data_IF_426347224447
#
_entry.id   IF_426347224447
#
_cell.length_a   1.000
_cell.length_b   1.000
_cell.length_c   1.000
_cell.angle_alpha   90.00
_cell.angle_beta   90.00
_cell.angle_gamma   90.00
#
_symmetry.space_group_name_H-M   'P 1'
#
loop_
_entity.id
_entity.type
_entity.pdbx_description
1 polymer ?
#
# COMPACT_ATOMS: atom_id res chain seq x y z
N UNK A 1 -64.64 -11.23 32.08
CA UNK A 1 -63.89 -11.76 33.66
C UNK A 1 -62.54 -11.18 33.45
N UNK A 2 -62.37 -9.82 33.71
CA UNK A 2 -61.83 -9.81 35.05
C UNK A 2 -61.41 -10.64 35.89
N UNK A 3 -60.04 -10.60 36.66
CA UNK A 3 -59.64 -9.49 37.74
C UNK A 3 -58.09 -9.67 37.71
N UNK A 4 -57.73 -8.34 38.00
CA UNK A 4 -57.28 -7.94 38.86
C UNK A 4 -55.84 -8.40 39.58
N UNK A 5 -54.54 -7.78 39.39
CA UNK A 5 -53.38 -7.55 40.25
C UNK A 5 -53.10 -8.51 41.14
N UNK A 6 -51.77 -8.71 41.88
CA UNK A 6 -50.85 -7.09 42.34
C UNK A 6 -49.50 -6.81 41.66
N UNK A 7 -48.63 -6.25 41.47
CA UNK A 7 -47.66 -5.30 42.79
C UNK A 7 -47.04 -5.54 43.54
N UNK A 8 -45.84 -5.22 43.21
CA UNK A 8 -44.47 -4.96 43.94
C UNK A 8 -44.45 -6.46 44.69
N UNK A 9 -43.01 -6.71 45.35
CA UNK A 9 -41.53 -6.05 44.74
C UNK A 9 -40.40 -7.08 45.78
N UNK A 10 -39.28 -6.29 46.03
CA UNK A 10 -38.02 -7.06 45.51
C UNK A 10 -37.48 -8.41 46.53
N UNK A 11 -36.33 -8.68 45.74
CA UNK A 11 -35.28 -9.23 47.05
C UNK A 11 -33.95 -9.52 46.15
N UNK A 12 -32.75 -8.78 46.31
CA UNK A 12 -31.74 -9.43 45.94
C UNK A 12 -31.27 -10.03 47.46
N UNK A 13 -30.20 -10.53 47.05
CA UNK A 13 -29.11 -10.89 47.86
C UNK A 13 -29.47 -12.79 48.59
N UNK A 14 -28.05 -13.46 47.86
CA UNK A 14 -27.30 -13.59 48.75
C UNK A 14 -26.32 -15.49 47.83
N UNK A 15 -25.11 -14.59 47.55
CA UNK A 15 -23.93 -14.86 47.99
C UNK A 15 -23.35 -16.30 48.14
N UNK A 16 -22.60 -16.93 47.04
CA UNK A 16 -21.57 -17.46 47.28
C UNK A 16 -21.43 -18.95 48.04
N UNK A 17 -21.36 -20.37 47.45
CA UNK A 17 -21.06 -21.31 48.02
C UNK A 17 -19.60 -21.46 47.02
N UNK A 18 -18.53 -21.11 47.82
CA UNK A 18 -16.96 -21.09 46.99
C UNK A 18 -16.55 -22.74 47.54
N UNK A 19 -17.10 -24.21 46.50
CA UNK A 19 -16.43 -25.12 46.45
C UNK A 19 -15.12 -25.29 46.51
N UNK A 20 -13.88 -25.13 46.84
CA UNK A 20 -12.52 -25.45 46.32
C UNK A 20 -12.29 -26.83 45.83
N UNK A 21 -11.35 -26.26 44.42
CA UNK A 21 -10.12 -27.30 44.00
C UNK A 21 -10.63 -28.68 44.22
N UNK A 22 -9.83 -29.52 43.28
CA UNK A 22 -8.81 -30.55 43.09
C UNK A 22 -8.61 -30.90 42.03
N UNK A 23 -7.64 -31.45 41.15
CA UNK A 23 -7.14 -32.16 39.98
C UNK A 23 -6.07 -30.75 39.13
N UNK A 24 -4.97 -31.26 39.35
CA UNK A 24 -3.97 -30.63 38.77
C UNK A 24 -3.83 -31.79 37.64
N UNK A 25 -4.12 -31.39 36.24
CA UNK A 25 -3.20 -32.48 35.22
C UNK A 25 -2.97 -31.39 33.99
N UNK A 26 -1.48 -30.76 33.81
CA UNK A 26 -1.64 -29.96 32.86
C UNK A 26 -1.18 -30.87 31.85
N UNK A 27 -2.37 -30.74 31.29
CA UNK A 27 -1.94 -31.38 29.22
C UNK A 27 -1.70 -30.32 28.42
N UNK A 28 -0.60 -30.18 28.30
CA UNK A 28 0.26 -29.39 27.06
C UNK A 28 -0.53 -29.95 25.30
N UNK A 29 -1.45 -28.89 24.74
CA UNK A 29 -1.73 -29.18 23.59
C UNK A 29 -0.67 -28.92 22.80
N UNK A 30 0.29 -29.90 22.11
CA UNK A 30 0.16 -30.57 21.03
C UNK A 30 0.48 -29.78 19.70
N UNK A 31 1.03 -28.61 20.03
CA UNK A 31 1.40 -28.30 18.49
C UNK A 31 1.92 -29.28 17.25
N UNK A 32 0.34 -28.87 16.92
CA UNK A 32 0.07 -30.05 15.26
C UNK A 32 1.55 -29.72 14.18
N UNK A 33 2.26 -30.53 13.73
CA UNK A 33 3.22 -31.06 12.88
C UNK A 33 3.19 -29.93 11.17
N UNK A 34 1.90 -29.61 11.57
CA UNK A 34 1.22 -28.19 10.14
C UNK A 34 1.44 -27.15 10.31
N UNK A 35 2.37 -26.36 11.69
CA UNK A 35 2.37 -25.34 11.59
C UNK A 35 3.67 -24.92 12.14
N UNK A 36 4.51 -26.50 11.88
CA UNK A 36 6.06 -25.65 11.36
C UNK A 36 6.40 -25.50 9.85
N UNK A 37 5.51 -26.25 8.75
CA UNK A 37 5.85 -25.79 7.29
C UNK A 37 5.57 -24.05 7.14
N UNK A 38 4.84 -23.35 7.84
CA UNK A 38 4.50 -22.03 7.35
C UNK A 38 5.62 -21.14 7.89
N UNK A 39 5.55 -21.48 8.82
CA UNK A 39 7.07 -20.93 9.71
C UNK A 39 8.40 -20.82 8.84
N UNK A 40 8.14 -22.54 8.30
CA UNK A 40 9.68 -22.38 7.64
C UNK A 40 10.15 -21.75 5.98
N UNK A 41 8.48 -21.73 5.56
CA UNK A 41 8.54 -20.95 4.33
C UNK A 41 8.49 -20.13 4.31
N UNK A 42 8.09 -19.10 5.51
CA UNK A 42 8.47 -17.69 5.88
C UNK A 42 9.91 -17.18 6.17
N UNK A 43 10.58 -17.98 6.47
CA UNK A 43 12.05 -17.94 6.68
C UNK A 43 13.04 -18.76 5.49
N UNK A 44 12.69 -19.57 4.33
CA UNK A 44 13.40 -19.53 3.34
C UNK A 44 13.08 -18.76 2.28
N UNK A 45 12.63 -17.62 2.29
CA UNK A 45 12.38 -16.59 1.56
C UNK A 45 13.45 -15.76 1.51
N UNK A 46 14.20 -15.64 3.00
CA UNK A 46 15.06 -14.47 3.51
C UNK A 46 16.71 -14.69 3.14
N UNK A 47 16.73 -15.76 2.37
CA UNK A 47 18.39 -15.76 1.84
C UNK A 47 18.63 -16.90 0.29
N UNK A 48 18.39 -16.09 -0.50
CA UNK A 48 19.47 -16.38 -1.59
C UNK A 48 18.67 -15.27 -2.72
N UNK A 49 19.34 -14.28 -2.88
CA UNK A 49 19.16 -13.54 -3.63
C UNK A 49 20.21 -11.90 -3.67
N UNK A 50 21.10 -12.14 -3.10
CA UNK A 50 22.36 -11.08 -3.48
C UNK A 50 22.80 -11.33 -5.12
N UNK A 51 22.05 -10.57 -5.90
CA UNK A 51 22.20 -10.68 -7.13
C UNK A 51 22.79 -8.83 -6.89
N UNK A 52 23.95 -8.78 -7.57
CA UNK A 52 24.75 -7.57 -7.55
C UNK A 52 23.72 -6.61 -7.71
N UNK A 53 23.83 -5.45 -7.05
CA UNK A 53 23.13 -4.04 -7.50
C UNK A 53 23.93 -3.63 -8.75
N UNK A 54 23.72 -3.53 -10.19
CA UNK A 54 23.95 -3.12 -10.86
C UNK A 54 23.45 -1.32 -11.07
N UNK A 55 24.23 -0.81 -10.09
CA UNK A 55 24.11 1.12 -9.80
C UNK A 55 24.57 1.30 -11.51
N UNK A 56 23.37 0.66 -11.87
CA UNK A 56 23.64 2.45 -13.17
C UNK A 56 22.73 3.10 -12.33
N UNK A 57 23.01 4.31 -11.46
CA UNK A 57 22.09 5.76 -11.10
C UNK A 57 23.12 6.35 -12.57
N UNK A 58 21.61 6.43 -13.05
CA UNK A 58 21.09 7.53 -14.02
C UNK A 58 20.78 8.71 -12.88
N UNK A 59 21.89 9.50 -12.71
CA UNK A 59 21.21 10.91 -11.94
C UNK A 59 20.72 11.77 -13.28
N UNK A 60 19.16 11.43 -13.23
CA UNK A 60 18.74 12.68 -13.60
C UNK A 60 18.70 13.61 -12.81
N UNK A 61 18.90 14.60 -13.60
CA UNK A 61 19.27 16.15 -12.30
C UNK A 61 17.73 16.24 -11.71
N UNK A 62 17.89 16.72 -10.61
CA UNK A 62 17.08 17.37 -9.56
C UNK A 62 16.53 18.94 -9.88
N UNK A 63 16.28 18.98 -11.50
CA UNK A 63 16.04 20.51 -11.98
C UNK A 63 14.71 20.38 -11.81
N UNK A 64 14.14 21.66 -11.67
CA UNK A 64 12.85 21.71 -11.00
C UNK A 64 11.92 21.44 -12.28
N UNK A 65 12.12 21.43 -13.45
CA UNK A 65 11.21 21.23 -14.43
C UNK A 65 10.71 19.36 -14.72
N UNK A 66 11.22 18.79 -13.91
CA UNK A 66 11.29 17.56 -13.46
C UNK A 66 11.29 16.60 -14.60
N UNK A 67 11.79 15.31 -14.88
CA UNK A 67 12.07 14.29 -15.83
C UNK A 67 10.78 13.82 -16.19
N UNK A 68 11.49 13.01 -18.31
CA UNK A 68 10.41 12.57 -18.87
C UNK A 68 10.98 11.26 -19.49
N UNK A 69 9.45 9.90 -19.54
CA UNK A 69 9.81 8.74 -19.97
C UNK A 69 8.99 8.84 -21.21
N UNK A 70 9.42 7.75 -22.13
CA UNK A 70 8.55 7.44 -23.41
C UNK A 70 7.68 6.33 -23.24
N UNK A 71 5.97 6.26 -23.52
CA UNK A 71 5.54 5.65 -22.98
C UNK A 71 4.27 5.75 -24.21
N UNK A 72 4.34 4.35 -24.99
CA UNK A 72 3.11 4.43 -26.03
C UNK A 72 3.29 5.69 -27.12
N UNK A 73 4.06 5.90 -27.00
CA UNK A 73 4.83 7.38 -27.87
C UNK A 73 4.57 8.23 -27.69
N UNK A 74 4.33 8.55 -26.33
CA UNK A 74 3.70 10.01 -25.54
C UNK A 74 4.79 9.83 -24.84
N UNK A 75 5.04 11.59 -24.12
CA UNK A 75 6.07 11.59 -22.83
C UNK A 75 5.33 11.57 -21.75
N UNK A 76 5.77 10.82 -20.48
CA UNK A 76 5.09 11.11 -19.37
C UNK A 76 6.32 11.83 -18.36
N UNK A 77 5.76 12.70 -17.85
CA UNK A 77 6.63 13.68 -17.01
C UNK A 77 6.50 12.97 -15.79
N UNK A 78 7.13 12.99 -14.54
CA UNK A 78 7.53 12.90 -13.42
C UNK A 78 8.99 13.92 -12.67
N UNK A 79 8.74 13.53 -11.21
CA UNK A 79 9.66 14.42 -10.60
C UNK A 79 10.39 13.10 -9.34
N UNK A 80 11.34 12.39 -9.62
CA UNK A 80 11.92 11.79 -8.26
C UNK A 80 13.00 12.00 -6.85
N UNK A 81 12.66 11.43 -6.22
CA UNK A 81 13.76 12.04 -5.20
C UNK A 81 13.72 10.52 -4.25
N UNK A 82 14.97 10.84 -3.52
CA UNK A 82 15.71 9.67 -2.65
C UNK A 82 15.83 8.57 -3.25
N UNK A 83 15.95 7.79 -2.57
CA UNK A 83 16.94 6.16 -2.59
C UNK A 83 16.19 5.15 -1.99
N UNK A 84 16.15 3.48 -2.35
CA UNK A 84 15.63 2.45 -1.32
C UNK A 84 14.45 2.20 -2.17
N UNK A 85 13.80 1.27 -1.72
CA UNK A 85 12.11 0.84 -1.98
C UNK A 85 11.26 1.89 -2.52
N UNK A 86 10.79 1.45 -4.11
CA UNK A 86 9.91 2.37 -5.00
C UNK A 86 8.20 2.58 -4.22
N UNK A 87 8.36 3.77 -4.29
CA UNK A 87 6.95 4.40 -4.09
C UNK A 87 6.66 5.47 -5.06
N UNK A 88 5.60 5.28 -5.81
CA UNK A 88 4.81 5.80 -6.99
C UNK A 88 3.86 6.55 -6.33
N UNK A 89 3.66 8.04 -6.75
CA UNK A 89 2.48 8.64 -6.33
C UNK A 89 1.50 9.22 -7.69
N UNK A 90 0.04 8.69 -7.37
CA UNK A 90 -0.25 9.34 -8.14
C UNK A 90 -1.52 10.12 -7.83
N UNK A 91 -1.32 11.29 -8.32
CA UNK A 91 -2.49 12.36 -8.35
C UNK A 91 -4.26 12.33 -8.67
N UNK A 92 -5.13 12.83 -8.58
CA UNK A 92 -6.26 13.09 -8.44
C UNK A 92 -6.81 13.46 -9.92
N UNK A 93 -8.11 13.86 -10.24
CA UNK A 93 -8.54 14.63 -11.48
C UNK A 93 -8.22 16.22 -10.97
N UNK A 94 -7.67 17.07 -12.30
CA UNK A 94 -7.45 18.56 -11.98
C UNK A 94 -6.21 18.73 -11.41
N UNK A 95 -5.16 17.45 -11.20
CA UNK A 95 -4.26 17.76 -10.31
C UNK A 95 -3.05 17.59 -11.27
N UNK A 96 -1.57 17.36 -10.78
CA UNK A 96 -0.18 17.54 -10.97
C UNK A 96 0.65 16.73 -9.76
N UNK A 97 1.73 16.58 -10.82
CA UNK A 97 3.02 16.18 -8.86
C UNK A 97 3.13 17.01 -8.53
N UNK A 98 2.60 18.40 -8.54
CA UNK A 98 2.88 19.54 -7.79
C UNK A 98 2.13 19.30 -5.90
N UNK A 99 1.21 18.71 -6.36
CA UNK A 99 0.22 17.95 -4.80
C UNK A 99 0.74 17.38 -4.28
N UNK A 100 2.55 16.28 -4.53
CA UNK A 100 3.01 15.50 -3.61
C UNK A 100 4.37 16.33 -3.22
N UNK A 101 4.73 17.14 -3.06
CA UNK A 101 5.60 18.20 -2.48
C UNK A 101 6.11 17.21 -1.60
N UNK A 102 4.89 17.99 -0.21
CA UNK A 102 5.21 17.81 0.93
C UNK A 102 5.62 16.10 1.14
N UNK A 103 5.00 15.09 0.48
CA UNK A 103 4.63 13.66 0.95
C UNK A 103 6.43 13.27 0.19
N UNK A 104 6.54 13.73 -0.78
CA UNK A 104 8.05 13.61 -1.51
C UNK A 104 9.34 14.13 -1.10
N UNK A 105 8.83 15.40 -0.36
CA UNK A 105 9.93 15.64 1.03
C UNK A 105 9.96 14.87 2.31
N UNK A 106 8.85 13.72 2.40
CA UNK A 106 8.99 12.92 3.38
C UNK A 106 9.74 11.97 3.47
N UNK A 107 8.90 11.23 2.48
CA UNK A 107 9.15 9.60 2.25
C UNK A 107 10.86 9.59 1.45
N UNK A 108 11.32 10.22 0.71
CA UNK A 108 12.58 10.61 -0.08
C UNK A 108 13.76 10.57 0.79
N UNK A 109 12.76 10.64 2.39
CA UNK A 109 14.15 10.43 3.46
C UNK A 109 14.84 8.66 3.43
N UNK A 110 13.69 7.88 3.03
CA UNK A 110 13.68 6.54 3.05
C UNK A 110 13.56 5.52 1.88
N UNK A 111 12.77 6.32 1.25
CA UNK A 111 12.32 5.49 -0.25
C UNK A 111 12.62 6.29 -1.61
N UNK A 112 12.84 6.07 -2.65
CA UNK A 112 12.58 5.96 -3.94
C UNK A 112 10.99 6.63 -4.31
N UNK A 113 10.86 8.05 -4.18
CA UNK A 113 10.03 8.48 -4.45
C UNK A 113 9.58 9.14 -5.88
N UNK A 114 8.82 8.69 -6.90
CA UNK A 114 8.47 8.89 -7.92
C UNK A 114 7.25 9.33 -7.95
N UNK A 115 6.61 10.71 -8.61
CA UNK A 115 5.66 11.06 -8.75
C UNK A 115 5.23 11.48 -9.97
N UNK A 116 4.22 11.14 -10.80
CA UNK A 116 3.96 10.94 -11.99
C UNK A 116 2.80 12.02 -12.55
N UNK A 117 2.70 13.15 -13.90
CA UNK A 117 1.55 13.32 -14.37
C UNK A 117 1.04 11.98 -14.97
N UNK A 118 -0.01 12.01 -14.68
CA UNK A 118 -0.61 10.88 -15.51
C UNK A 118 -0.57 11.43 -16.84
N UNK A 119 -1.16 10.53 -18.25
CA UNK A 119 -1.21 10.80 -19.40
C UNK A 119 -2.56 11.55 -19.53
N UNK A 120 -2.20 12.93 -20.17
CA UNK A 120 -3.40 13.62 -19.88
C UNK A 120 -3.53 14.79 -19.29
N UNK A 121 -2.58 15.21 -18.03
CA UNK A 121 -2.27 16.06 -17.29
C UNK A 121 -0.82 16.33 -16.92
N UNK A 122 -0.74 17.73 -15.99
CA UNK A 122 0.48 18.20 -16.19
C UNK A 122 1.29 18.70 -16.98
N UNK A 123 2.42 18.05 -17.01
CA UNK A 123 3.50 18.16 -17.85
C UNK A 123 3.56 17.50 -18.97
N UNK A 124 2.70 16.38 -19.08
CA UNK A 124 2.78 15.33 -19.67
C UNK A 124 2.10 15.17 -20.85
N UNK A 125 2.02 14.69 -21.64
CA UNK A 125 1.58 14.59 -23.72
C UNK A 125 0.20 14.53 -23.06
N UNK A 126 -0.77 14.97 -24.09
CA UNK A 126 -2.22 15.29 -24.05
C UNK A 126 -2.81 14.52 -25.55
N UNK A 127 -2.51 13.47 -25.93
CA UNK A 127 -2.70 12.97 -27.01
C UNK A 127 -4.51 12.98 -27.10
N UNK A 128 -5.25 12.63 -28.29
CA UNK A 128 -6.27 12.29 -28.18
C UNK A 128 -6.82 10.60 -28.22
N UNK A 129 -6.83 10.35 -26.63
CA UNK A 129 -6.97 9.18 -26.26
C UNK A 129 -8.23 9.25 -25.76
N UNK A 130 -9.21 7.46 -25.65
CA UNK A 130 -10.07 7.25 -24.56
C UNK A 130 -9.20 7.32 -23.16
N UNK A 131 -9.97 8.49 -22.54
CA UNK A 131 -9.21 8.53 -21.14
C UNK A 131 -9.85 7.73 -19.78
N UNK A 132 -10.25 6.92 -19.79
CA UNK A 132 -10.33 5.45 -19.05
C UNK A 132 -9.88 4.90 -18.04
N UNK A 133 -10.13 4.69 -16.88
CA UNK A 133 -9.67 4.20 -15.95
C UNK A 133 -8.30 2.65 -16.67
N UNK A 134 -8.81 2.45 -17.61
CA UNK A 134 -7.97 1.46 -17.97
C UNK A 134 -6.27 1.84 -18.52
N UNK A 135 -6.79 2.94 -19.36
CA UNK A 135 -6.13 3.37 -20.32
C UNK A 135 -5.47 4.34 -19.45
N UNK A 136 -5.21 5.04 -18.15
CA UNK A 136 -4.51 5.30 -17.15
C UNK A 136 -3.21 4.08 -16.69
N UNK A 137 -4.18 2.98 -16.30
CA UNK A 137 -3.25 1.94 -16.14
C UNK A 137 -2.45 1.11 -16.84
N UNK A 138 -2.87 1.24 -17.88
CA UNK A 138 -1.81 0.91 -19.30
C UNK A 138 -0.59 1.45 -19.44
N UNK A 139 -1.10 2.90 -19.28
CA UNK A 139 0.50 4.25 -19.59
C UNK A 139 1.29 3.77 -17.92
N UNK A 140 0.68 3.52 -16.77
CA UNK A 140 0.61 2.93 -15.58
C UNK A 140 1.97 1.72 -15.53
N UNK A 141 1.56 1.02 -16.34
CA UNK A 141 2.23 -0.58 -16.58
C UNK A 141 3.47 0.14 -17.13
N UNK A 142 3.29 1.02 -18.73
CA UNK A 142 3.98 1.22 -19.37
C UNK A 142 5.50 2.03 -18.60
N UNK A 143 4.81 2.99 -17.85
CA UNK A 143 5.99 3.66 -17.29
C UNK A 143 6.87 2.84 -16.53
N UNK A 144 6.25 2.12 -15.89
CA UNK A 144 6.92 1.28 -14.49
C UNK A 144 7.98 0.39 -15.26
N UNK A 145 7.73 -0.25 -16.76
CA UNK A 145 8.40 -1.17 -17.17
C UNK A 145 9.51 0.06 -17.89
N UNK A 146 9.50 0.54 -18.64
CA UNK A 146 10.20 1.88 -18.94
C UNK A 146 11.00 2.48 -18.30
N UNK A 147 10.86 2.24 -16.79
CA UNK A 147 11.93 2.96 -16.01
C UNK A 147 12.01 1.52 -15.16
N UNK A 148 12.24 0.37 -15.38
CA UNK A 148 12.87 -1.21 -15.36
C UNK A 148 12.64 -1.07 -13.51
N UNK A 149 11.37 -0.66 -13.47
CA UNK A 149 10.89 -1.06 -11.73
C UNK A 149 10.39 -2.01 -11.95
N UNK A 150 11.11 -3.25 -10.56
CA UNK A 150 10.67 -4.50 -10.53
C UNK A 150 9.24 -4.62 -9.47
N UNK A 151 9.55 -3.59 -8.45
CA UNK A 151 8.36 -3.82 -7.48
C UNK A 151 8.45 -2.51 -7.13
N UNK A 152 6.82 -2.03 -6.84
CA UNK A 152 6.62 -0.33 -6.45
C UNK A 152 5.74 -0.81 -5.37
N UNK A 153 5.47 -0.04 -4.09
CA UNK A 153 4.25 0.52 -3.19
C UNK A 153 3.39 1.66 -4.30
N UNK A 154 2.22 1.76 -4.68
CA UNK A 154 1.56 2.71 -5.53
C UNK A 154 0.61 3.15 -3.88
N UNK A 155 0.44 5.10 -3.98
CA UNK A 155 -0.36 5.89 -3.37
C UNK A 155 -0.87 7.08 -4.51
N UNK A 156 -2.03 6.46 -3.90
CA UNK A 156 -3.26 7.09 -5.33
C UNK A 156 -4.26 7.95 -4.16
N UNK A 157 -4.70 10.03 -4.99
CA UNK A 157 -5.78 10.32 -4.48
C UNK A 157 -6.57 10.30 -5.41
N UNK A 158 -7.89 10.25 -5.04
CA UNK A 158 -9.23 10.22 -5.98
C UNK A 158 -8.94 8.81 -7.23
N UNK A 159 -8.77 9.61 -8.48
CA UNK A 159 -9.10 8.74 -9.89
C UNK A 159 -7.57 8.39 -9.35
N UNK A 160 -6.09 8.54 -8.96
CA UNK A 160 -4.84 8.24 -8.81
C UNK A 160 -4.99 6.38 -7.91
N UNK A 161 -6.12 6.76 -6.72
CA UNK A 161 -6.55 5.95 -5.93
C UNK A 161 -7.55 4.66 -6.59
N UNK A 162 -8.28 5.40 -7.66
CA UNK A 162 -8.52 4.08 -8.66
C UNK A 162 -7.41 3.27 -9.31
N UNK A 163 -6.84 3.96 -9.95
CA UNK A 163 -5.86 3.56 -10.96
C UNK A 163 -4.73 2.65 -10.16
N UNK A 164 -4.43 2.73 -8.63
CA UNK A 164 -3.80 2.02 -8.25
C UNK A 164 -4.60 0.85 -7.01
N UNK A 165 -5.94 0.58 -7.26
CA UNK A 165 -6.85 -0.53 -6.49
C UNK A 165 -6.75 -2.00 -7.10
#
# INVERSE_FOLDING_TARGET
MDTGGPSRAPASMATVSLCARSGAEQEEPMVTRRSLAIALAALLCFVAGSARADTTTSLAPASGDGTFVQVYGARIHYVEAGSGPVVILLHGLADDVGVWKATLEALSRRYRVIALDQIGFGKSDKPLLSYRVETFVDFLDGFVLALKIDRASFVGNSLGGWVAA
#
